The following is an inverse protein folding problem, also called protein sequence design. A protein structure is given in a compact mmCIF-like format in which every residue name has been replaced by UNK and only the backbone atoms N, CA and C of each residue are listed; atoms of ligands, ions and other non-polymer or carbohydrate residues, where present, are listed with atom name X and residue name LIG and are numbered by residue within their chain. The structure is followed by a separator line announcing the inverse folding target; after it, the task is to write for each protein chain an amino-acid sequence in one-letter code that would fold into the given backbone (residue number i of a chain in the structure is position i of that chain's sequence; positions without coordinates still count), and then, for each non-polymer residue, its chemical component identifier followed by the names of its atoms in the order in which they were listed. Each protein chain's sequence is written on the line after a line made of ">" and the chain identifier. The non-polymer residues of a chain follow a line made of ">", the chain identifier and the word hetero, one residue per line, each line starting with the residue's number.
data_IF_784414842204
#
_entry.id   IF_784414842204
#
_cell.length_a   1.000
_cell.length_b   1.000
_cell.length_c   1.000
_cell.angle_alpha   90.00
_cell.angle_beta   90.00
_cell.angle_gamma   90.00
#
_symmetry.space_group_name_H-M   'P 1'
#
loop_
_entity.id
_entity.type
_entity.pdbx_description
1 polymer ?
#
# COMPACT_ATOMS: atom_id res chain seq x y z
N UNK A 1 16.13 -0.74 3.91
CA UNK A 1 15.77 0.19 4.72
C UNK A 1 15.24 0.13 5.58
N UNK A 2 15.59 0.98 6.84
CA UNK A 2 14.78 0.91 8.32
C UNK A 2 14.45 1.63 9.02
N UNK A 3 13.27 2.16 8.83
CA UNK A 3 13.20 3.77 9.74
C UNK A 3 13.09 3.44 11.26
N UNK A 4 14.29 3.75 11.67
CA UNK A 4 14.65 4.02 13.08
C UNK A 4 15.06 5.70 13.59
N UNK A 5 15.14 5.86 14.81
CA UNK A 5 15.86 6.84 15.69
C UNK A 5 16.82 6.68 16.28
N UNK A 6 17.44 7.66 16.70
CA UNK A 6 18.75 7.69 17.66
C UNK A 6 18.94 6.65 19.28
N UNK A 7 17.59 6.55 19.45
CA UNK A 7 17.41 5.51 20.79
C UNK A 7 17.26 4.13 20.27
N UNK A 8 17.48 3.70 18.82
CA UNK A 8 17.34 2.28 18.21
C UNK A 8 15.97 1.55 18.32
N UNK A 9 15.15 2.17 18.34
CA UNK A 9 13.56 2.20 17.96
C UNK A 9 12.97 1.95 16.33
N UNK A 10 12.65 1.14 16.09
CA UNK A 10 12.23 0.48 14.81
C UNK A 10 10.94 0.63 14.34
N UNK A 11 10.70 1.46 13.48
CA UNK A 11 8.98 1.77 13.17
C UNK A 11 9.06 0.86 11.65
N UNK A 12 7.16 0.56 11.88
CA UNK A 12 7.10 0.07 10.37
C UNK A 12 7.09 1.16 9.19
N UNK A 13 7.40 0.72 8.55
CA UNK A 13 7.80 1.48 7.01
C UNK A 13 6.07 1.59 6.43
N UNK A 14 5.65 3.26 5.92
CA UNK A 14 4.36 3.54 5.45
C UNK A 14 5.19 3.77 3.98
N UNK A 15 4.67 3.27 3.16
CA UNK A 15 5.18 3.90 1.85
C UNK A 15 3.77 4.09 0.62
N UNK A 16 4.11 4.57 0.01
CA UNK A 16 2.70 5.42 -1.24
C UNK A 16 3.28 4.81 -2.42
N UNK A 17 3.30 4.32 -3.05
CA UNK A 17 3.35 4.08 -4.76
C UNK A 17 1.75 4.81 -5.22
N UNK A 18 2.44 5.69 -6.62
CA UNK A 18 1.75 6.12 -7.60
C UNK A 18 0.98 4.86 -8.25
N UNK A 19 -0.50 4.58 -8.39
CA UNK A 19 -1.84 4.10 -8.57
C UNK A 19 -2.22 4.45 -9.63
N UNK A 20 -2.34 3.66 -11.19
CA UNK A 20 -3.61 4.28 -11.70
C UNK A 20 -5.28 3.92 -11.25
N UNK A 21 -6.11 4.83 -11.18
CA UNK A 21 -7.30 4.16 -10.78
C UNK A 21 -7.80 3.52 -11.38
N UNK A 22 -8.51 2.72 -10.38
CA UNK A 22 -10.20 2.21 -11.57
C UNK A 22 -10.65 2.85 -12.89
N UNK A 23 -10.73 2.01 -13.64
CA UNK A 23 -12.18 3.12 -15.05
C UNK A 23 -13.16 3.17 -14.25
N UNK A 24 -13.74 1.78 -13.22
CA UNK A 24 -15.28 2.49 -12.72
C UNK A 24 -15.19 2.80 -11.12
N UNK A 25 -15.86 4.40 -11.08
CA UNK A 25 -15.81 4.61 -9.52
C UNK A 25 -16.22 3.25 -8.50
N UNK A 26 -16.89 2.39 -9.11
CA UNK A 26 -17.23 1.34 -7.78
C UNK A 26 -16.55 0.49 -7.68
N UNK A 27 -15.63 0.12 -8.52
CA UNK A 27 -13.96 -0.84 -8.24
C UNK A 27 -13.27 0.43 -7.68
N UNK A 28 -13.08 1.57 -8.24
CA UNK A 28 -11.89 2.38 -7.35
C UNK A 28 -12.47 2.54 -5.48
N UNK A 29 -13.73 2.69 -5.27
CA UNK A 29 -13.93 2.16 -3.76
C UNK A 29 -13.55 1.21 -3.31
N UNK A 30 -13.90 -0.02 -3.78
CA UNK A 30 -13.90 -1.44 -3.43
C UNK A 30 -12.15 -1.34 -3.08
N UNK A 31 -11.63 -1.21 -4.30
CA UNK A 31 -10.37 -1.30 -4.64
C UNK A 31 -9.08 -0.06 -2.88
N UNK A 32 -9.78 1.21 -2.84
CA UNK A 32 -9.75 1.66 -2.06
C UNK A 32 -10.14 1.50 -0.67
N UNK A 33 -11.09 0.78 -0.38
CA UNK A 33 -11.81 -0.07 0.95
C UNK A 33 -10.43 -1.24 1.35
N UNK A 34 -10.28 -2.01 0.52
CA UNK A 34 -9.91 -3.22 0.55
C UNK A 34 -8.42 -3.75 0.21
N UNK A 35 -8.31 -2.96 -0.67
CA UNK A 35 -7.17 -3.03 -1.16
C UNK A 35 -5.84 -2.12 -1.14
N UNK A 36 -5.98 -1.26 -0.27
CA UNK A 36 -4.91 0.01 -0.03
C UNK A 36 -5.06 1.01 -1.41
N UNK A 37 -5.70 0.87 -2.38
CA UNK A 37 -6.20 1.68 -3.44
C UNK A 37 -5.20 1.31 -4.89
N UNK A 38 -4.90 -0.10 -4.41
CA UNK A 38 -4.59 -1.08 -5.96
C UNK A 38 -5.66 -2.08 -5.99
N UNK A 39 -5.72 -2.23 -7.73
CA UNK A 39 -6.75 -3.48 -8.48
C UNK A 39 -6.16 -4.80 -7.80
N UNK A 40 -6.81 -5.81 -7.74
CA UNK A 40 -6.53 -7.08 -7.80
C UNK A 40 -5.40 -7.89 -7.81
N UNK A 41 -5.32 -7.85 -8.76
CA UNK A 41 -3.36 -8.25 -9.47
C UNK A 41 -2.79 -7.96 -8.78
N UNK A 42 -2.41 -6.53 -8.46
CA UNK A 42 -1.43 -5.75 -7.97
C UNK A 42 -1.77 -6.25 -6.36
N UNK A 43 -2.94 -5.93 -5.71
CA UNK A 43 -2.84 -6.19 -4.78
C UNK A 43 -2.46 -7.86 -3.88
N UNK A 44 -2.73 -8.91 -5.01
CA UNK A 44 -2.27 -10.11 -4.41
C UNK A 44 -0.52 -10.12 -4.31
N UNK A 45 0.08 -9.40 -4.82
CA UNK A 45 1.47 -9.31 -4.83
C UNK A 45 2.06 -8.01 -3.15
N UNK A 46 1.17 -7.17 -3.53
CA UNK A 46 1.04 -6.15 -1.94
C UNK A 46 1.12 -6.44 -1.06
N UNK A 47 -0.26 -7.39 -0.86
CA UNK A 47 -0.77 -8.15 0.50
C UNK A 47 0.27 -9.04 1.26
N UNK A 48 0.96 -10.13 0.68
CA UNK A 48 2.17 -10.83 1.02
C UNK A 48 3.49 -10.31 1.38
N UNK A 49 4.15 -8.81 0.53
CA UNK A 49 4.73 -8.01 0.56
C UNK A 49 4.31 -7.37 2.10
N UNK A 50 3.75 -6.19 2.35
CA UNK A 50 3.13 -6.34 3.80
C UNK A 50 3.46 -7.29 4.81
N UNK A 51 3.03 -8.32 4.92
CA UNK A 51 3.15 -9.15 5.86
C UNK A 51 4.51 -9.78 6.18
N UNK A 52 5.16 -10.36 4.96
CA UNK A 52 6.41 -10.32 4.95
C UNK A 52 7.44 -9.58 5.48
N UNK A 53 7.26 -8.14 5.45
CA UNK A 53 8.13 -6.51 5.49
C UNK A 53 7.75 -5.70 6.50
N UNK A 54 6.54 -6.36 7.71
CA UNK A 54 5.86 -5.65 8.78
C UNK A 54 5.94 -4.27 7.92
N UNK A 55 5.21 -3.81 6.43
CA UNK A 55 5.32 -2.56 5.98
C UNK A 55 3.90 -2.37 6.15
N UNK A 56 3.52 -1.12 5.75
CA UNK A 56 2.08 -0.76 5.18
C UNK A 56 2.38 0.45 3.73
N UNK A 57 1.58 -0.49 2.43
CA UNK A 57 2.12 -0.26 1.46
C UNK A 57 0.54 0.39 0.50
N UNK A 58 0.80 1.63 0.26
CA UNK A 58 -0.80 2.50 -0.40
C UNK A 58 -0.32 3.10 -1.78
N UNK A 59 -1.33 2.67 -2.46
CA UNK A 59 -1.68 2.96 -4.08
C UNK A 59 -2.37 4.29 -4.01
N UNK A 60 -1.33 5.57 -3.95
CA UNK A 60 -2.22 6.99 -4.47
C UNK A 60 -2.91 7.05 -6.07
N UNK A 61 -3.96 6.54 -6.11
CA UNK A 61 -4.40 6.96 -7.68
C UNK A 61 -5.19 8.78 -7.76
N UNK A 62 -4.97 9.90 -7.24
CA UNK A 62 -5.16 11.36 -6.54
C UNK A 62 -4.07 11.97 -7.89
N UNK A 63 -3.20 11.47 -8.39
CA UNK A 63 -2.30 12.22 -9.06
C UNK A 63 -2.37 12.43 -10.70
#
# INVERSE_FOLDING_TARGET
>A
MLLGDSEGNKYNLFIIFKSKPATTKEKQAINNAIRNGYGETVWREIEPLQKQHNCRIYGNGTA
#
